data_IF_173332425423
#
_entry.id   IF_173332425423
#
_cell.length_a   1.000
_cell.length_b   1.000
_cell.length_c   1.000
_cell.angle_alpha   90.00
_cell.angle_beta   90.00
_cell.angle_gamma   90.00
#
_symmetry.space_group_name_H-M   'P 1'
#
loop_
_entity.id
_entity.type
_entity.pdbx_description
1 polymer ?
#
# COMPACT_ATOMS: atom_id res chain seq x y z
N UNK A 1 -15.94 13.11 -13.85
CA UNK A 1 -15.41 12.80 -12.67
C UNK A 1 -15.09 14.07 -12.10
N UNK A 2 -15.54 14.78 -11.53
CA UNK A 2 -14.66 15.89 -10.60
C UNK A 2 -14.00 15.13 -9.08
N UNK A 3 -13.38 16.12 -8.61
CA UNK A 3 -12.50 15.47 -7.38
C UNK A 3 -13.65 15.15 -6.17
N UNK A 4 -14.37 15.65 -6.20
CA UNK A 4 -15.60 15.30 -5.13
C UNK A 4 -16.28 13.74 -5.44
N UNK A 5 -17.02 13.71 -7.01
CA UNK A 5 -17.54 12.82 -7.44
C UNK A 5 -16.67 11.17 -6.90
N UNK A 6 -15.29 11.27 -7.41
CA UNK A 6 -14.39 9.94 -7.09
C UNK A 6 -14.37 9.81 -5.35
N UNK A 7 -14.30 10.59 -4.77
CA UNK A 7 -14.78 10.45 -2.91
C UNK A 7 -15.47 9.89 -2.87
N UNK A 8 -16.59 10.97 -3.18
CA UNK A 8 -18.10 10.09 -3.55
C UNK A 8 -18.51 8.54 -3.58
N UNK A 9 -18.35 8.44 -4.82
CA UNK A 9 -17.81 7.07 -5.28
C UNK A 9 -17.25 5.78 -4.54
N UNK A 10 -15.84 6.18 -4.69
CA UNK A 10 -15.14 5.79 -3.64
C UNK A 10 -15.50 4.87 -2.06
N UNK A 11 -16.16 6.25 -1.41
CA UNK A 11 -16.77 5.46 0.08
C UNK A 11 -17.68 4.72 -0.36
N UNK A 12 -18.69 5.27 -1.30
CA UNK A 12 -19.82 4.82 -1.53
C UNK A 12 -19.85 2.89 -1.57
N UNK A 13 -18.91 2.69 -2.66
CA UNK A 13 -18.36 1.36 -3.20
C UNK A 13 -17.55 1.02 -1.39
N UNK A 14 -16.98 1.60 -0.91
CA UNK A 14 -16.12 1.27 0.17
C UNK A 14 -17.21 0.67 1.24
N UNK A 15 -18.52 1.50 1.68
CA UNK A 15 -19.74 1.21 2.19
C UNK A 15 -20.28 0.26 2.35
N UNK A 16 -20.33 0.12 0.88
CA UNK A 16 -21.10 -1.35 0.80
C UNK A 16 -20.58 -2.68 0.72
N UNK A 17 -19.17 -2.63 0.58
CA UNK A 17 -17.91 -4.13 1.03
C UNK A 17 -18.32 -3.22 2.51
N UNK A 18 -17.84 -2.73 2.88
CA UNK A 18 -18.52 -2.82 4.44
C UNK A 18 -19.49 -3.65 5.30
N UNK A 19 -20.66 -3.21 4.36
CA UNK A 19 -22.20 -3.55 5.30
C UNK A 19 -22.36 -5.52 3.99
N UNK A 20 -21.42 -5.60 3.60
CA UNK A 20 -21.54 -6.66 2.86
C UNK A 20 -20.28 -7.65 3.59
N UNK A 21 -19.49 -7.23 4.82
CA UNK A 21 -18.11 -8.55 5.22
C UNK A 21 -17.16 -8.55 3.97
N UNK A 22 -17.26 -7.67 2.84
CA UNK A 22 -16.08 -7.57 1.98
C UNK A 22 -14.68 -6.70 1.71
N UNK A 23 -15.16 -5.78 2.40
CA UNK A 23 -14.29 -4.54 2.47
C UNK A 23 -12.68 -5.24 2.60
N UNK A 24 -11.64 -4.84 1.74
CA UNK A 24 -10.67 -5.33 1.77
C UNK A 24 -9.92 -6.04 3.24
N UNK A 25 -9.88 -5.19 4.26
CA UNK A 25 -9.35 -5.30 5.65
C UNK A 25 -10.54 -6.08 6.24
N UNK A 26 -11.47 -6.81 5.52
CA UNK A 26 -12.90 -7.34 6.35
C UNK A 26 -13.10 -8.84 6.08
N UNK A 27 -11.80 -9.11 5.21
CA UNK A 27 -11.45 -10.47 4.42
C UNK A 27 -10.08 -10.69 5.12
N UNK A 28 -10.46 -11.92 5.58
CA UNK A 28 -9.57 -13.20 6.30
C UNK A 28 -8.27 -13.29 5.04
N UNK A 29 -7.08 -13.21 5.07
CA UNK A 29 -6.40 -13.22 4.19
C UNK A 29 -5.08 -14.77 4.99
N UNK A 30 -4.82 -15.62 3.82
CA UNK A 30 -3.81 -16.17 4.38
C UNK A 30 -2.38 -15.99 4.87
N UNK A 31 -1.55 -16.57 5.59
CA UNK A 31 -0.48 -16.44 5.41
C UNK A 31 0.46 -16.43 4.34
N UNK A 32 1.47 -15.51 3.76
CA UNK A 32 2.56 -15.09 2.30
C UNK A 32 1.53 -14.71 1.32
N UNK A 33 0.27 -14.76 1.21
CA UNK A 33 -0.71 -14.18 0.36
C UNK A 33 -0.67 -12.90 -0.21
N UNK A 34 -0.56 -12.16 -1.37
CA UNK A 34 0.07 -10.98 -2.06
C UNK A 34 -1.22 -10.30 -2.45
N UNK A 35 -2.27 -9.39 -2.04
CA UNK A 35 -3.26 -9.18 -2.12
C UNK A 35 -3.53 -7.45 -2.63
N UNK A 36 -2.30 -7.43 -1.77
CA UNK A 36 -2.30 -5.21 -2.27
C UNK A 36 -1.82 -5.34 -3.83
N UNK A 37 -2.73 -4.62 -4.29
CA UNK A 37 -2.15 -3.94 -5.79
C UNK A 37 -1.05 -3.55 -6.00
N UNK A 38 -0.27 -4.03 -7.02
CA UNK A 38 1.22 -3.18 -7.49
C UNK A 38 0.74 -2.78 -8.56
N UNK A 39 2.12 -2.28 -9.14
CA UNK A 39 2.25 -1.46 -10.46
C UNK A 39 2.88 -2.73 -11.10
N UNK A 40 2.03 -2.97 -12.57
CA UNK A 40 2.59 -4.47 -13.43
C UNK A 40 3.62 -4.08 -14.11
N UNK A 41 4.80 -2.56 -14.08
CA UNK A 41 6.13 -2.04 -15.14
C UNK A 41 6.90 -2.05 -13.60
N UNK A 42 6.72 -2.21 -12.47
CA UNK A 42 7.77 -2.00 -11.76
C UNK A 42 7.59 -2.70 -10.22
N UNK A 43 6.88 -3.53 -10.21
CA UNK A 43 6.29 -4.43 -9.53
C UNK A 43 6.76 -3.75 -7.49
N UNK A 44 6.24 -2.33 -7.88
CA UNK A 44 6.11 -1.60 -6.32
C UNK A 44 4.69 -1.57 -6.02
N UNK A 45 4.25 -1.99 -4.88
CA UNK A 45 3.06 -1.84 -4.20
C UNK A 45 2.37 -0.26 -4.43
N UNK A 46 1.07 0.05 -4.98
CA UNK A 46 0.71 1.08 -4.89
C UNK A 46 0.56 1.57 -3.29
N UNK A 47 0.27 3.20 -3.49
CA UNK A 47 0.51 3.23 -1.64
C UNK A 47 -1.17 4.22 -1.32
N UNK A 48 -1.14 4.23 -0.23
CA UNK A 48 -2.18 5.09 0.56
C UNK A 48 -4.12 4.34 -0.21
N UNK A 49 -4.65 5.66 -0.37
CA UNK A 49 -5.85 5.71 -0.79
C UNK A 49 -5.74 4.85 -2.51
N UNK A 50 -4.81 5.01 -2.91
CA UNK A 50 -4.57 4.36 -4.51
C UNK A 50 -4.58 2.78 -4.09
N UNK A 51 -3.85 2.45 -3.21
CA UNK A 51 -3.94 0.87 -2.52
C UNK A 51 -5.12 0.38 -2.97
N UNK A 52 -5.64 0.88 -1.91
CA UNK A 52 -7.20 0.35 -1.06
C UNK A 52 -8.18 0.21 -2.09
N UNK A 53 -8.20 1.73 -3.07
CA UNK A 53 -9.68 1.79 -3.91
C UNK A 53 -8.99 0.70 -5.05
N UNK A 54 -7.63 0.60 -5.39
CA UNK A 54 -7.66 -0.77 -6.11
C UNK A 54 -8.24 -1.71 -5.88
N UNK A 55 -7.56 -2.06 -4.39
CA UNK A 55 -7.80 -3.69 -4.21
C UNK A 55 -9.74 -3.55 -3.94
N UNK A 56 -10.15 -2.66 -3.20
CA UNK A 56 -11.85 -2.60 -3.95
C UNK A 56 -12.16 -2.61 -4.70
N UNK A 57 -11.24 -2.15 -6.00
CA UNK A 57 -12.27 -2.88 -7.21
C UNK A 57 -11.65 -4.10 -7.45
N UNK A 58 -10.60 -4.90 -7.41
CA UNK A 58 -9.99 -5.93 -7.46
C UNK A 58 -11.68 -7.03 -6.45
N UNK A 59 -11.83 -7.05 -5.79
CA UNK A 59 -12.86 -7.60 -4.67
C UNK A 59 -14.41 -7.41 -5.70
N UNK A 60 -14.54 -6.01 -5.84
CA UNK A 60 -16.11 -5.74 -6.71
C UNK A 60 -15.92 -6.84 -7.69
N UNK A 61 -14.68 -6.63 -8.73
CA UNK A 61 -14.61 -7.74 -9.90
C UNK A 61 -14.51 -8.79 -10.19
N UNK A 62 -13.62 -8.90 -8.78
CA UNK A 62 -13.56 -10.55 -8.41
C UNK A 62 -12.03 -10.98 -9.28
N UNK A 63 -11.03 -9.67 -9.04
CA UNK A 63 -9.78 -9.69 -9.95
C UNK A 63 -8.88 -10.33 -8.76
N UNK A 64 -8.08 -11.99 -9.35
CA UNK A 64 -6.84 -12.23 -8.56
C UNK A 64 -5.77 -11.93 -8.76
N UNK A 65 -5.29 -11.45 -10.10
CA UNK A 65 -3.84 -10.98 -10.46
C UNK A 65 -3.91 -9.55 -9.72
N UNK A 66 -2.77 -8.92 -8.64
CA UNK A 66 -2.78 -7.58 -8.64
C UNK A 66 -2.15 -6.55 -8.88
N UNK A 67 -1.71 -7.22 -10.27
CA UNK A 67 -1.02 -6.40 -10.96
C UNK A 67 -1.86 -5.25 -11.73
N UNK A 68 -1.64 -3.60 -11.59
CA UNK A 68 -2.47 -2.78 -11.88
C UNK A 68 -1.50 -2.20 -13.00
N UNK A 69 -2.02 -1.60 -14.48
CA UNK A 69 -0.77 -1.10 -15.11
C UNK A 69 -2.29 0.60 -16.04
N UNK A 70 -1.26 1.49 -16.39
CA UNK A 70 -1.47 2.51 -17.92
C UNK A 70 -1.94 1.35 -18.81
N UNK A 71 -2.67 1.70 -19.33
CA UNK A 71 -2.36 1.12 -21.22
C UNK A 71 -1.33 1.39 -21.47
N UNK A 72 -0.66 2.12 -21.32
CA UNK A 72 0.91 2.29 -22.09
C UNK A 72 1.71 1.20 -21.08
N UNK A 73 1.52 1.14 -20.04
CA UNK A 73 2.69 0.32 -19.27
C UNK A 73 2.24 -1.17 -19.56
N UNK A 74 0.91 -1.75 -19.71
CA UNK A 74 0.71 -2.89 -20.11
C UNK A 74 1.08 -3.36 -21.56
N UNK A 75 1.08 -2.81 -22.61
CA UNK A 75 1.38 -2.73 -23.93
C UNK A 75 2.95 -3.08 -24.04
N UNK A 76 3.79 -2.07 -23.05
CA UNK A 76 5.13 -1.77 -23.39
C UNK A 76 5.64 -3.25 -22.47
N UNK A 77 4.54 -3.86 -21.61
CA UNK A 77 4.94 -5.71 -21.12
C UNK A 77 4.61 -7.00 -21.89
N UNK A 78 3.95 -6.26 -22.98
CA UNK A 78 3.25 -7.13 -24.21
C UNK A 78 2.17 -7.42 -24.38
N UNK A 79 1.23 -6.85 -23.21
CA UNK A 79 -0.09 -6.65 -23.01
C UNK A 79 -1.34 -6.00 -23.83
N UNK A 80 -1.97 -6.67 -24.05
CA UNK A 80 -3.19 -5.68 -25.08
C UNK A 80 -4.85 -5.49 -24.25
N UNK A 81 -4.67 -4.43 -23.28
CA UNK A 81 -5.94 -4.02 -22.57
C UNK A 81 -7.63 -4.83 -24.30
N UNK A 82 -8.39 -5.24 -23.28
CA UNK A 82 -9.47 -5.75 -24.48
C UNK A 82 -10.31 -4.76 -24.62
N UNK A 83 -10.93 -4.97 -26.00
CA UNK A 83 -12.25 -4.02 -26.80
C UNK A 83 -13.14 -3.89 -25.38
N UNK A 84 -13.28 -2.54 -25.03
CA UNK A 84 -14.86 -2.53 -24.45
C UNK A 84 -14.07 -2.21 -22.78
N UNK A 85 -13.03 -2.81 -22.07
CA UNK A 85 -12.90 -3.11 -20.86
C UNK A 85 -12.81 -1.50 -20.22
N UNK A 86 -13.48 -1.37 -19.09
CA UNK A 86 -13.04 0.15 -18.43
C UNK A 86 -11.81 0.22 -17.54
N UNK A 87 -11.22 0.96 -17.49
CA UNK A 87 -10.11 1.50 -16.62
C UNK A 87 -10.36 2.35 -15.03
N UNK A 88 -9.77 1.87 -14.53
CA UNK A 88 -10.30 2.54 -13.08
C UNK A 88 -9.48 3.50 -12.82
N UNK A 89 -10.13 4.59 -12.53
CA UNK A 89 -8.92 6.43 -11.78
C UNK A 89 -8.17 5.86 -10.62
N UNK A 90 -7.09 6.71 -10.76
CA UNK A 90 -6.36 6.62 -9.51
C UNK A 90 -5.98 8.31 -9.11
N UNK A 91 -5.84 8.63 -8.16
CA UNK A 91 -4.95 10.15 -8.10
C UNK A 91 -3.49 9.96 -7.34
N UNK A 92 -2.41 10.87 -8.29
CA UNK A 92 -1.26 11.18 -8.22
C UNK A 92 -0.69 12.44 -7.49
N UNK A 93 -0.59 12.78 -6.15
CA UNK A 93 -0.45 13.82 -5.57
C UNK A 93 1.34 14.11 -5.88
N UNK A 94 1.42 15.28 -6.67
CA UNK A 94 2.95 15.71 -6.70
C UNK A 94 2.56 17.21 -5.87
N UNK A 95 3.43 16.99 -4.74
CA UNK A 95 3.92 17.89 -3.59
C UNK A 95 5.45 18.36 -3.36
N UNK A 96 6.88 17.97 -4.99
CA UNK A 96 7.20 18.63 -5.62
C UNK A 96 7.57 18.67 -7.16
N UNK A 97 7.89 19.64 -7.51
CA UNK A 97 8.46 19.76 -8.96
C UNK A 97 9.99 19.65 -8.99
N UNK A 98 10.14 19.10 -10.15
CA UNK A 98 11.66 18.56 -10.17
C UNK A 98 12.38 19.73 -11.37
N UNK A 99 13.33 20.52 -10.97
CA UNK A 99 13.90 21.57 -11.23
C UNK A 99 15.14 21.51 -11.72
N UNK A 100 15.53 22.28 -13.33
CA UNK A 100 16.95 21.59 -13.77
C UNK A 100 17.88 22.84 -13.00
N UNK A 101 18.94 22.10 -12.27
CA UNK A 101 19.99 23.38 -11.47
C UNK A 101 20.59 24.22 -13.08
N UNK A 102 20.87 25.31 -12.72
CA UNK A 102 21.15 26.07 -14.32
C UNK A 102 22.78 26.40 -13.33
N UNK A 103 23.72 26.67 -14.32
CA UNK A 103 25.25 27.43 -13.81
C UNK A 103 24.59 28.74 -13.99
N UNK A 104 25.66 29.60 -14.07
CA UNK A 104 25.75 31.20 -13.35
C UNK A 104 25.10 31.53 -14.67
N UNK A 105 25.40 30.63 -16.08
CA UNK A 105 25.09 31.27 -17.18
C UNK A 105 23.34 31.41 -17.58
N UNK A 106 22.68 30.59 -16.62
CA UNK A 106 21.19 29.95 -17.13
C UNK A 106 21.42 28.35 -17.77
N UNK A 107 22.58 27.83 -18.19
CA UNK A 107 22.48 26.34 -18.85
C UNK A 107 22.45 25.28 -17.53
N UNK A 108 21.45 24.35 -18.11
CA UNK A 108 21.33 23.21 -17.33
C UNK A 108 22.71 22.51 -16.86
N UNK A 109 23.22 22.68 -15.40
CA UNK A 109 24.10 21.70 -15.47
C UNK A 109 24.01 20.62 -15.45
N UNK A 110 25.12 19.52 -16.09
CA UNK A 110 25.43 18.08 -16.09
C UNK A 110 26.50 18.19 -14.89
N UNK A 111 26.43 16.75 -14.69
CA UNK A 111 26.96 15.58 -13.56
C UNK A 111 27.95 14.75 -14.50
N UNK A 112 28.91 14.28 -13.84
CA UNK A 112 30.30 13.76 -14.76
C UNK A 112 29.69 12.86 -15.82
N UNK A 113 28.72 12.15 -15.68
CA UNK A 113 28.03 10.92 -17.04
C UNK A 113 27.78 12.09 -18.00
N UNK A 114 27.42 13.34 -17.50
CA UNK A 114 26.89 14.29 -18.89
C UNK A 114 25.47 14.49 -18.87
N UNK A 115 24.34 13.89 -17.77
CA UNK A 115 23.06 13.77 -17.89
C UNK A 115 22.69 15.28 -17.06
N UNK A 116 21.48 15.69 -17.19
CA UNK A 116 21.16 17.05 -16.68
C UNK A 116 20.85 16.90 -14.85
N UNK A 117 21.60 18.00 -14.11
CA UNK A 117 21.37 17.76 -12.70
C UNK A 117 20.10 18.16 -12.54
N UNK A 118 19.36 17.29 -11.56
CA UNK A 118 17.98 18.61 -11.17
C UNK A 118 17.80 18.53 -9.67
N UNK A 119 17.09 19.27 -9.04
CA UNK A 119 16.59 19.62 -7.83
C UNK A 119 15.18 19.26 -7.74
N UNK A 120 14.68 18.96 -6.06
CA UNK A 120 13.29 19.15 -6.39
C UNK A 120 12.89 20.14 -5.03
N UNK A 121 12.43 20.89 -5.57
CA UNK A 121 11.12 22.04 -4.88
C UNK A 121 9.60 21.48 -4.00
N UNK A 122 9.75 21.67 -3.02
CA UNK A 122 8.83 21.82 -2.55
C UNK A 122 7.44 22.49 -3.56
N UNK A 123 5.94 22.22 -3.82
CA UNK A 123 5.15 23.33 -4.04
C UNK A 123 4.43 23.64 -3.07
N UNK A 124 3.82 25.03 -3.43
CA UNK A 124 3.22 25.79 -2.72
C UNK A 124 1.38 25.02 -2.26
N UNK A 125 1.82 24.00 -3.11
CA UNK A 125 -0.39 23.33 -2.98
C UNK A 125 0.41 21.95 -3.90
N UNK A 126 -0.40 20.88 -3.40
CA UNK A 126 0.12 20.11 -4.25
C UNK A 126 -0.90 19.77 -5.54
N UNK A 127 -0.18 19.36 -6.48
CA UNK A 127 -0.62 19.24 -7.72
C UNK A 127 -1.08 17.56 -8.29
N UNK A 128 -2.50 17.63 -8.15
CA UNK A 128 -3.17 16.27 -8.51
C UNK A 128 -3.59 15.69 -9.97
N UNK A 129 -2.84 15.17 -10.06
CA UNK A 129 -2.79 13.98 -11.51
C UNK A 129 -3.86 13.21 -11.29
N UNK A 130 -4.74 13.08 -12.77
CA UNK A 130 -5.34 11.75 -12.55
C UNK A 130 -4.70 10.76 -13.75
N UNK A 131 -4.65 9.53 -13.14
CA UNK A 131 -4.23 7.86 -14.49
C UNK A 131 -5.42 7.36 -14.46
N UNK A 132 -6.15 6.45 -15.62
CA UNK A 132 -6.41 5.46 -15.43
C UNK A 132 -5.76 4.60 -16.00
N UNK A 133 -5.66 3.22 -14.81
CA UNK A 133 -5.08 2.01 -14.52
C UNK A 133 -5.85 0.76 -15.11
N UNK A 134 -5.48 -0.25 -15.21
CA UNK A 134 -6.46 -0.90 -16.00
C UNK A 134 -5.42 -2.63 -14.73
N UNK A 135 -6.42 -3.52 -14.36
CA UNK A 135 -5.69 -4.75 -14.23
C UNK A 135 -5.82 -5.54 -14.84
N UNK A 136 -4.17 -6.45 -14.23
CA UNK A 136 -4.22 -7.40 -15.57
C UNK A 136 -4.52 -8.22 -16.16
N UNK A 137 -5.48 -8.91 -15.98
CA UNK A 137 -6.91 -9.07 -15.90
C UNK A 137 -7.83 -9.00 -17.35
N UNK A 138 -7.83 -7.87 -17.17
CA UNK A 138 -8.19 -7.05 -18.07
C UNK A 138 -7.73 -7.07 -19.86
N UNK A 139 -6.33 -7.67 -19.82
CA UNK A 139 -5.56 -7.95 -20.84
C UNK A 139 -5.01 -9.19 -21.42
N UNK A 140 -5.12 -9.50 -22.56
CA UNK A 140 -4.71 -10.48 -23.17
C UNK A 140 -2.87 -10.29 -23.37
N UNK A 141 -2.30 -11.61 -23.26
CA UNK A 141 -0.89 -11.30 -23.61
C UNK A 141 0.20 -11.13 -22.45
N UNK A 142 -0.46 -10.86 -21.36
CA UNK A 142 0.61 -10.56 -20.43
C UNK A 142 1.13 -11.68 -19.55
N UNK A 143 2.33 -11.84 -19.29
CA UNK A 143 2.78 -12.93 -18.98
C UNK A 143 2.28 -13.49 -17.17
N UNK A 144 1.83 -14.62 -17.10
CA UNK A 144 1.69 -15.07 -15.43
C UNK A 144 2.57 -14.59 -14.75
N UNK A 145 1.94 -14.14 -13.64
CA UNK A 145 2.51 -13.20 -12.31
C UNK A 145 3.20 -14.34 -11.75
N UNK A 146 4.74 -14.24 -11.70
CA UNK A 146 5.13 -15.02 -10.64
C UNK A 146 5.29 -15.06 -9.20
N UNK A 147 4.04 -15.77 -8.69
CA UNK A 147 3.95 -15.98 -6.70
C UNK A 147 5.10 -16.17 -6.29
N UNK A 148 5.52 -15.54 -5.28
CA UNK A 148 6.63 -15.60 -4.75
C UNK A 148 6.33 -17.45 -3.98
N UNK A 149 7.07 -18.33 -3.99
CA UNK A 149 6.58 -19.70 -2.71
C UNK A 149 6.71 -18.47 -1.21
N UNK A 150 5.65 -19.31 -0.64
CA UNK A 150 5.19 -18.97 0.60
C UNK A 150 6.26 -18.98 1.42
N UNK A 151 7.21 -18.29 2.68
CA UNK A 151 8.15 -18.62 3.58
C UNK A 151 7.23 -19.27 4.53
N UNK A 152 8.32 -20.24 5.24
CA UNK A 152 7.82 -21.18 5.69
C UNK A 152 7.50 -20.32 7.04
N UNK A 153 6.16 -20.84 7.86
CA UNK A 153 5.41 -20.43 8.81
C UNK A 153 6.46 -19.78 10.23
N UNK A 154 7.03 -20.47 10.43
CA UNK A 154 8.02 -21.02 11.66
C UNK A 154 8.99 -19.35 11.66
N UNK A 155 9.60 -19.32 10.33
CA UNK A 155 10.48 -17.91 10.04
C UNK A 155 9.54 -16.50 9.73
N UNK A 156 8.17 -16.57 9.22
CA UNK A 156 7.27 -15.81 9.15
C UNK A 156 7.00 -15.09 10.82
N UNK A 157 6.56 -16.30 11.59
CA UNK A 157 6.65 -16.12 12.71
C UNK A 157 7.98 -15.17 13.58
N UNK A 158 9.36 -15.46 13.25
CA UNK A 158 10.38 -15.19 13.92
C UNK A 158 10.54 -13.87 13.49
N UNK A 159 10.58 -13.33 12.02
CA UNK A 159 9.87 -11.94 11.38
C UNK A 159 8.60 -11.42 12.13
N UNK A 160 7.49 -11.10 12.44
CA UNK A 160 6.74 -11.10 13.14
C UNK A 160 6.87 -10.54 14.63
N UNK A 161 7.43 -11.68 15.18
CA UNK A 161 8.25 -11.31 17.14
C UNK A 161 9.35 -10.08 16.70
N UNK A 162 10.62 -10.03 15.66
CA UNK A 162 11.62 -9.35 15.54
C UNK A 162 10.91 -7.25 14.83
N UNK A 163 9.81 -7.56 14.45
CA UNK A 163 9.06 -6.06 14.03
C UNK A 163 8.03 -5.72 15.42
N UNK A 164 7.69 -6.78 15.99
CA UNK A 164 6.53 -6.38 17.42
C UNK A 164 8.14 -5.54 18.63
N UNK A 165 9.11 -6.49 18.34
CA UNK A 165 10.44 -6.08 19.60
C UNK A 165 10.49 -4.38 18.93
N UNK A 166 11.29 -4.46 17.69
CA UNK A 166 11.26 -3.07 17.22
C UNK A 166 10.87 -2.02 16.80
N UNK A 167 9.25 -2.58 16.98
CA UNK A 167 8.43 -1.58 17.24
C UNK A 167 8.50 -0.46 18.94
N UNK A 168 9.23 -1.29 19.48
CA UNK A 168 9.80 -0.22 20.79
C UNK A 168 8.78 -0.16 21.68
N UNK A 169 7.67 -0.71 21.99
CA UNK A 169 6.21 -0.50 22.61
C UNK A 169 6.30 -1.83 23.69
N UNK A 170 6.72 -1.51 24.71
CA UNK A 170 6.65 -2.84 25.86
C UNK A 170 5.27 -3.71 26.08
N UNK A 171 5.40 -5.10 25.74
CA UNK A 171 4.13 -5.99 25.07
C UNK A 171 4.27 -6.83 26.61
N UNK A 172 2.77 -6.89 27.39
CA UNK A 172 2.46 -7.03 28.13
C UNK A 172 1.38 -8.33 28.45
N UNK A 173 2.26 -9.78 28.82
CA UNK A 173 1.21 -11.11 28.31
C UNK A 173 0.02 -10.88 29.69
N UNK A 174 -1.09 -11.11 29.90
CA UNK A 174 -2.26 -10.85 31.21
C UNK A 174 -3.31 -12.37 30.19
N UNK A 175 -3.60 -13.16 31.51
CA UNK A 175 -4.37 -14.09 31.63
C UNK A 175 -6.16 -13.18 31.06
N UNK A 176 -6.61 -13.63 30.17
CA UNK A 176 -7.96 -13.04 29.84
C UNK A 176 -8.06 -13.37 28.14
N UNK A 177 -9.21 -12.12 27.97
CA UNK A 177 -9.75 -12.36 26.38
C UNK A 177 -9.57 -10.91 25.61
N UNK A 178 -9.07 -10.30 26.14
CA UNK A 178 -8.38 -9.18 25.52
C UNK A 178 -7.21 -8.16 25.43
N UNK A 179 -6.92 -8.07 23.80
CA UNK A 179 -6.00 -7.13 23.56
C UNK A 179 -6.40 -5.61 23.29
N UNK A 180 -5.68 -4.76 23.90
CA UNK A 180 -5.46 -3.33 23.53
C UNK A 180 -4.32 -2.52 23.53
N UNK A 181 -3.87 -1.72 22.55
CA UNK A 181 -3.09 -0.61 23.37
C UNK A 181 -3.45 0.45 24.40
N UNK A 182 -2.50 0.56 25.59
CA UNK A 182 -2.96 1.04 26.92
C UNK A 182 -2.01 2.64 26.45
N UNK A 183 -2.85 3.54 25.96
CA UNK A 183 -2.13 4.64 25.70
C UNK A 183 -1.43 5.30 26.92
N UNK A 184 -2.10 5.52 28.31
CA UNK A 184 -1.48 6.36 29.04
C UNK A 184 -0.33 5.70 29.72
N UNK A 185 -0.38 4.38 29.67
CA UNK A 185 1.25 3.66 30.18
C UNK A 185 2.28 3.40 28.99
N UNK A 186 1.80 3.63 27.82
CA UNK A 186 2.19 3.69 26.29
C UNK A 186 2.52 2.05 26.43
N UNK A 187 1.81 1.11 26.57
CA UNK A 187 2.27 -0.76 27.14
C UNK A 187 0.98 -1.15 25.90
N UNK A 188 1.40 -2.17 25.12
CA UNK A 188 0.68 -2.87 24.45
C UNK A 188 0.22 -4.19 25.29
N UNK A 189 -1.37 -4.30 26.06
CA UNK A 189 -1.57 -5.51 26.83
C UNK A 189 -2.15 -6.81 25.47
N UNK A 190 -1.87 -8.27 25.88
CA UNK A 190 -2.41 -9.21 25.12
C UNK A 190 -2.83 -10.12 25.91
N UNK A 191 -4.17 -10.68 25.42
CA UNK A 191 -4.09 -12.48 26.26
C UNK A 191 -2.35 -13.63 25.91
N UNK A 192 -2.87 -14.06 27.12
CA UNK A 192 -1.38 -15.15 27.00
C UNK A 192 -1.32 -15.73 25.73
N UNK A 193 0.37 -16.43 25.10
CA UNK A 193 0.26 -16.26 24.01
C UNK A 193 -1.13 -17.68 23.86
N UNK A 194 -0.75 -18.98 24.82
CA UNK A 194 -1.39 -20.13 24.84
C UNK A 194 -2.51 -19.87 24.81
N UNK A 195 -3.37 -18.82 24.82
CA UNK A 195 -4.69 -18.59 24.46
C UNK A 195 -5.16 -18.33 23.57
N UNK A 196 -4.48 -18.23 22.40
CA UNK A 196 -4.72 -17.64 21.18
C UNK A 196 -4.83 -18.85 20.17
N UNK A 197 -5.63 -19.26 19.45
CA UNK A 197 -5.83 -20.24 18.60
C UNK A 197 -4.27 -20.54 17.78
N UNK A 198 -3.57 -19.90 17.70
CA UNK A 198 -2.41 -20.07 16.45
C UNK A 198 -1.59 -18.87 17.06
N UNK A 199 -0.21 -19.36 16.50
CA UNK A 199 0.72 -18.04 16.83
C UNK A 199 0.42 -16.88 16.21
N UNK A 200 -0.33 -17.33 14.34
CA UNK A 200 -0.56 -16.14 13.31
C UNK A 200 -1.18 -15.49 13.70
N UNK A 201 -2.93 -15.69 14.83
CA UNK A 201 -3.23 -15.00 14.95
C UNK A 201 -2.90 -13.91 16.15
N UNK A 202 -2.01 -14.86 17.32
CA UNK A 202 -1.59 -13.47 18.20
C UNK A 202 -0.82 -12.82 17.06
N UNK A 203 0.26 -13.16 16.39
CA UNK A 203 0.62 -11.75 15.31
C UNK A 203 0.25 -10.57 14.92
N UNK A 204 -1.01 -11.16 14.09
CA UNK A 204 -2.14 -10.52 13.25
C UNK A 204 -2.75 -9.50 14.34
N UNK A 205 -3.00 -10.19 15.44
CA UNK A 205 -3.68 -9.16 17.21
C UNK A 205 -2.67 -8.47 17.57
N UNK A 206 -1.57 -8.53 17.67
CA UNK A 206 -0.16 -7.39 18.02
C UNK A 206 0.08 -6.79 17.00
N UNK A 207 -0.08 -6.76 15.59
CA UNK A 207 0.30 -6.15 15.08
C UNK A 207 -0.41 -4.75 14.77
N UNK A 208 -1.79 -5.01 15.43
CA UNK A 208 -2.98 -4.22 15.19
C UNK A 208 -3.09 -3.13 16.42
N UNK A 209 -2.38 -3.95 17.42
CA UNK A 209 -2.27 -2.86 18.77
C UNK A 209 -0.79 -2.17 18.33
N UNK A 210 -0.20 -2.70 18.03
CA UNK A 210 1.43 -2.11 17.12
C UNK A 210 1.03 -0.82 16.56
N UNK A 211 -0.37 -1.19 15.54
CA UNK A 211 -0.56 0.38 15.08
C UNK A 211 -1.12 0.95 15.34
N UNK A 212 -1.76 0.80 16.69
CA UNK A 212 -2.58 1.92 17.43
C UNK A 212 -1.70 2.50 18.35
N UNK A 213 -0.72 1.66 19.09
CA UNK A 213 0.85 2.12 19.64
C UNK A 213 1.09 3.45 18.99
N UNK A 214 1.38 2.91 17.71
CA UNK A 214 2.06 4.30 16.57
C UNK A 214 1.21 5.87 16.95
N UNK A 215 0.68 5.79 17.13
CA UNK A 215 -0.56 6.86 17.33
C UNK A 215 0.01 7.83 18.33
N UNK A 216 0.66 7.43 19.40
CA UNK A 216 0.96 8.09 20.25
C UNK A 216 1.65 9.31 20.63
N UNK A 217 1.55 10.07 21.85
CA UNK A 217 2.35 11.89 21.33
C UNK A 217 3.79 11.47 20.44
N UNK A 218 4.63 10.57 21.74
CA UNK A 218 6.13 10.68 21.28
C UNK A 218 6.60 9.96 19.64
N UNK A 219 5.27 9.64 19.13
CA UNK A 219 5.64 9.24 17.59
C UNK A 219 4.88 10.05 16.75
N UNK A 220 3.55 9.23 15.80
CA UNK A 220 3.02 10.27 15.18
C UNK A 220 1.94 11.02 15.47
N UNK A 221 1.91 11.06 16.87
CA UNK A 221 0.84 11.81 17.77
C UNK A 221 -0.42 11.93 16.41
N UNK A 222 -1.21 10.94 16.25
CA UNK A 222 -2.36 11.21 15.72
C UNK A 222 -3.99 11.66 16.56
N UNK A 223 -4.10 12.71 15.98
CA UNK A 223 -5.50 12.90 17.09
C UNK A 223 -6.35 12.61 16.83
N UNK A 224 -6.87 11.62 15.90
CA UNK A 224 -7.52 10.48 15.89
C UNK A 224 -7.54 9.40 16.85
N UNK A 225 -6.64 9.23 17.34
CA UNK A 225 -6.04 8.58 18.66
C UNK A 225 -6.38 8.93 20.01
N UNK A 226 -5.77 10.12 19.86
CA UNK A 226 -6.19 10.89 21.32
C UNK A 226 -7.54 11.53 21.36
N UNK A 227 -8.33 12.20 20.65
CA UNK A 227 -9.90 12.21 20.73
C UNK A 227 -10.29 10.86 20.95
N UNK A 228 -10.22 9.85 20.26
CA UNK A 228 -11.32 8.61 20.34
C UNK A 228 -11.02 8.02 21.81
N UNK A 229 -9.47 8.55 22.86
CA UNK A 229 -9.57 7.76 24.07
C UNK A 229 -10.52 8.53 24.64
N UNK A 230 -10.35 10.08 24.57
CA UNK A 230 -11.04 11.17 25.09
C UNK A 230 -12.81 10.74 24.93
N UNK A 231 -13.26 10.48 24.04
CA UNK A 231 -14.49 9.65 23.58
C UNK A 231 -14.80 8.38 23.83
N UNK A 232 -14.20 7.64 24.79
CA UNK A 232 -14.38 6.62 24.78
C UNK A 232 -14.48 5.67 24.16
N UNK A 233 -14.71 4.02 24.17
CA UNK A 233 -15.05 3.02 23.21
C UNK A 233 -15.93 3.23 22.70
N UNK A 234 -16.05 3.16 21.30
CA UNK A 234 -17.43 3.05 20.27
C UNK A 234 -17.72 4.52 20.00
N UNK A 235 -16.86 5.78 20.21
CA UNK A 235 -17.22 6.90 19.82
C UNK A 235 -16.67 6.74 18.47
N UNK A 236 -17.21 7.97 17.58
CA UNK A 236 -17.21 7.94 16.32
C UNK A 236 -15.75 8.32 15.68
N UNK A 237 -15.15 8.92 17.02
CA UNK A 237 -13.01 9.36 16.58
C UNK A 237 -12.52 8.29 17.17
N UNK A 238 -13.02 7.24 18.03
CA UNK A 238 -12.25 5.60 18.09
C UNK A 238 -12.82 5.17 17.12
N UNK A 239 -14.12 4.71 16.38
CA UNK A 239 -14.37 4.09 15.19
C UNK A 239 -13.54 4.48 13.93
N UNK A 240 -13.09 6.03 13.56
CA UNK A 240 -11.67 6.49 12.56
C UNK A 240 -10.52 5.64 12.99
N UNK A 241 -9.97 5.56 14.23
CA UNK A 241 -8.54 5.14 14.70
C UNK A 241 -8.80 3.62 14.25
N UNK A 242 -9.80 2.82 15.01
CA UNK A 242 -9.79 1.45 14.61
C UNK A 242 -9.88 1.19 12.85
N UNK A 243 -10.36 1.80 11.98
CA UNK A 243 -10.23 1.81 10.65
C UNK A 243 -9.34 2.11 10.39
N UNK A 244 -8.35 2.99 11.12
CA UNK A 244 -6.81 3.47 10.80
C UNK A 244 -6.04 1.98 11.03
N UNK A 245 -6.17 1.38 12.05
CA UNK A 245 -5.66 0.21 12.94
C UNK A 245 -5.95 -0.70 12.38
N UNK A 246 -7.07 -1.14 11.69
CA UNK A 246 -7.07 -2.24 11.15
C UNK A 246 -6.62 -2.00 9.40
N UNK A 247 -6.99 -1.39 8.69
CA UNK A 247 -6.43 -1.19 7.30
C UNK A 247 -4.24 -1.39 7.42
N UNK A 248 -4.30 -0.97 8.69
CA UNK A 248 -2.60 -0.98 8.89
C UNK A 248 -2.74 -2.25 9.21
N UNK A 249 -2.98 -3.32 10.03
CA UNK A 249 -2.74 -4.49 10.07
C UNK A 249 -2.54 -5.36 8.97
N UNK A 250 -3.93 -5.00 7.88
CA UNK A 250 -3.71 -6.09 6.87
C UNK A 250 -2.47 -5.73 5.98
N UNK A 251 -2.02 -4.24 5.57
CA UNK A 251 -0.68 -3.86 5.15
C UNK A 251 0.49 -4.03 5.27
N UNK A 252 0.74 -4.14 6.95
CA UNK A 252 2.05 -4.66 7.58
C UNK A 252 1.69 -6.42 7.93
N UNK A 253 0.60 -6.72 8.08
CA UNK A 253 0.43 -8.55 7.62
C UNK A 253 1.12 -8.57 7.00
N UNK A 254 0.57 -8.49 5.25
CA UNK A 254 0.95 -8.63 4.12
C UNK A 254 2.52 -8.77 4.04
N UNK A 255 2.87 -7.30 4.56
CA UNK A 255 4.64 -7.08 4.59
C UNK A 255 5.65 -8.10 5.22
N UNK A 256 5.17 -8.65 6.23
CA UNK A 256 5.82 -9.17 6.98
C UNK A 256 5.17 -10.70 6.88
N UNK A 257 4.14 -11.36 6.17
CA UNK A 257 3.92 -12.70 5.76
C UNK A 257 2.54 -13.75 6.50
N UNK A 258 2.46 -12.43 7.77
CA UNK A 258 1.77 -13.23 8.43
C UNK A 258 -0.15 -13.03 7.91
N UNK A 259 -0.22 -12.65 6.99
CA UNK A 259 -1.97 -12.09 6.63
C UNK A 259 -2.71 -11.46 7.64
N UNK A 260 -3.68 -11.83 7.30
CA UNK A 260 -4.75 -10.67 7.84
C UNK A 260 -6.41 -11.52 8.48
N UNK A 261 -6.70 -10.82 9.71
CA UNK A 261 -7.73 -11.38 10.54
C UNK A 261 -8.85 -10.59 10.94
N UNK A 262 -9.90 -10.63 10.43
CA UNK A 262 -10.45 -9.55 10.77
C UNK A 262 -11.40 -9.60 11.89
N UNK A 263 -12.10 -10.64 12.55
CA UNK A 263 -12.45 -11.19 13.26
C UNK A 263 -13.04 -10.13 15.36
N UNK A 264 -11.96 -9.12 14.99
CA UNK A 264 -11.73 -8.23 15.68
C UNK A 264 -12.80 -6.72 15.14
N UNK A 265 -13.15 -6.47 14.03
CA UNK A 265 -12.82 -5.48 13.80
C UNK A 265 -15.06 -5.28 13.05
N UNK A 266 -15.37 -6.09 13.80
CA UNK A 266 -16.91 -6.28 13.78
C UNK A 266 -17.33 -5.34 14.34
N UNK A 267 -17.41 -5.17 15.47
CA UNK A 267 -17.78 -3.89 16.49
C UNK A 267 -17.44 -2.56 16.02
N UNK A 268 -16.91 -2.62 15.12
CA UNK A 268 -16.93 -0.53 14.71
C UNK A 268 -17.95 -0.33 13.07
N UNK A 269 -18.02 -1.23 12.44
CA UNK A 269 -18.09 -1.45 11.42
C UNK A 269 -19.89 -0.30 11.23
N UNK A 270 -20.79 -0.12 11.90
CA UNK A 270 -21.69 0.42 12.25
C UNK A 270 -20.87 1.94 12.08
N UNK A 271 -19.83 2.41 13.02
CA UNK A 271 -19.32 3.57 13.26
C UNK A 271 -18.03 4.03 12.22
N UNK A 272 -17.81 3.11 11.20
CA UNK A 272 -16.97 3.16 10.27
C UNK A 272 -18.05 3.70 8.77
N UNK A 273 -19.14 3.17 8.95
CA UNK A 273 -19.98 3.33 7.54
C UNK A 273 -20.39 4.80 8.06
N UNK A 274 -20.77 5.20 8.91
CA UNK A 274 -21.42 6.79 9.60
C UNK A 274 -20.12 7.75 9.53
N UNK A 275 -18.68 7.41 9.89
CA UNK A 275 -17.60 8.08 9.37
C UNK A 275 -17.33 8.18 7.86
N UNK A 276 -17.69 7.57 6.66
CA UNK A 276 -17.63 7.49 5.23
C UNK A 276 -18.97 8.37 5.21
N UNK A 277 -20.23 8.26 5.59
CA UNK A 277 -21.19 8.59 4.62
C UNK A 277 -21.19 10.29 4.93
N UNK A 278 -20.73 10.57 6.60
CA UNK A 278 -20.17 11.92 6.68
C UNK A 278 -19.47 12.86 6.34
N UNK A 279 -17.96 12.06 6.02
CA UNK A 279 -17.11 12.61 5.18
C UNK A 279 -16.60 11.16 4.22
N UNK A 280 -16.98 11.59 2.70
CA UNK A 280 -16.27 10.73 2.26
C UNK A 280 -14.98 11.01 1.51
N UNK A 281 -14.62 11.46 2.00
CA UNK A 281 -13.20 11.92 1.90
C UNK A 281 -11.99 10.79 3.02
N UNK A 282 -13.07 11.04 4.00
CA UNK A 282 -12.43 10.10 5.21
C UNK A 282 -11.83 8.90 5.25
N UNK A 283 -12.22 7.79 4.03
CA UNK A 283 -11.29 6.63 3.79
C UNK A 283 -10.36 7.05 3.00
N UNK A 284 -9.83 7.92 2.47
CA UNK A 284 -9.02 8.25 1.55
C UNK A 284 -7.89 9.00 2.86
N UNK A 285 -8.06 9.24 3.99
CA UNK A 285 -7.21 9.93 4.74
C UNK A 285 -6.79 8.38 5.72
N UNK A 286 -7.80 8.10 6.22
CA UNK A 286 -7.91 6.43 6.56
C UNK A 286 -6.54 5.88 6.00
N UNK A 287 -7.06 5.22 4.62
CA UNK A 287 -5.86 5.25 3.97
C UNK A 287 -4.23 5.33 3.89
N UNK A 288 -4.17 6.91 4.10
CA UNK A 288 -3.11 7.79 3.91
C UNK A 288 -2.32 7.07 5.17
N UNK A 289 -3.14 7.49 6.40
CA UNK A 289 -2.60 7.53 7.72
C UNK A 289 -2.44 6.02 8.04
N UNK A 290 -2.98 4.73 7.50
CA UNK A 290 -2.61 3.03 7.34
C UNK A 290 -1.54 3.11 6.77
N UNK A 291 -1.25 3.70 5.67
CA UNK A 291 -0.27 3.44 5.10
C UNK A 291 1.57 4.01 6.00
N UNK A 292 1.27 5.27 6.62
CA UNK A 292 2.01 5.96 7.20
C UNK A 292 2.05 5.00 8.31
N UNK A 293 1.42 3.84 9.07
CA UNK A 293 1.46 3.11 10.29
C UNK A 293 2.34 2.56 9.82
N UNK A 294 1.81 1.49 8.76
CA UNK A 294 2.75 0.78 8.05
C UNK A 294 4.05 0.88 8.22
N UNK A 295 4.63 1.97 7.06
CA UNK A 295 5.86 2.47 6.57
C UNK A 295 6.85 2.48 7.77
N UNK A 296 6.03 3.55 8.64
CA UNK A 296 7.22 3.53 10.54
C UNK A 296 7.31 2.54 10.98
N UNK A 297 6.16 1.20 11.12
CA UNK A 297 6.59 0.34 11.79
C UNK A 297 7.76 -0.68 10.86
N UNK A 298 7.52 -1.16 9.90
CA UNK A 298 8.61 -1.58 8.84
C UNK A 298 9.71 -0.89 8.75
N UNK A 299 9.98 0.73 8.29
CA UNK A 299 11.15 1.08 8.38
C UNK A 299 11.96 1.35 9.66
N UNK A 300 11.12 1.73 10.99
CA UNK A 300 11.50 1.31 12.09
C UNK A 300 12.37 -0.23 12.27
N UNK A 301 11.78 -1.26 11.80
CA UNK A 301 12.40 -2.84 12.13
C UNK A 301 13.67 -2.48 10.97
N UNK A 302 13.70 -2.22 9.08
CA UNK A 302 14.23 -2.01 8.75
C UNK A 302 15.66 -1.64 9.44
N UNK A 303 15.60 -0.15 10.19
CA UNK A 303 16.69 0.44 10.10
C UNK A 303 17.87 -0.17 11.76
N UNK A 304 16.84 -0.74 12.21
CA UNK A 304 17.29 -1.83 13.80
C UNK A 304 18.11 -3.15 13.07
N UNK A 305 17.53 -3.94 12.10
CA UNK A 305 18.22 -4.77 11.32
C UNK A 305 19.75 -4.13 10.74
N UNK A 306 19.37 -3.14 9.93
CA UNK A 306 20.51 -2.31 9.83
C UNK A 306 21.58 -2.02 10.72
N UNK A 307 21.12 -1.25 11.64
CA UNK A 307 22.26 -1.39 13.17
C UNK A 307 22.64 -2.66 13.92
N UNK A 308 22.22 -3.75 13.61
CA UNK A 308 22.34 -5.03 14.29
C UNK A 308 23.59 -5.94 13.40
N UNK A 309 23.17 -5.70 11.72
CA UNK A 309 24.11 -5.93 11.07
C UNK A 309 24.49 -5.15 10.07
N UNK A 310 25.30 -4.57 10.19
CA UNK A 310 25.49 -3.39 9.05
C UNK A 310 26.40 -3.96 7.77
N UNK A 311 26.88 -4.82 7.95
CA UNK A 311 27.01 -6.26 6.62
C UNK A 311 25.81 -6.14 5.09
N UNK A 312 24.83 -6.58 6.30
CA UNK A 312 23.73 -7.20 5.18
C UNK A 312 23.08 -5.91 4.40
N UNK A 313 23.23 -4.72 4.91
CA UNK A 313 22.59 -3.46 4.45
C UNK A 313 23.41 -3.23 3.15
N UNK A 314 24.43 -3.70 2.69
CA UNK A 314 25.09 -3.22 1.62
C UNK A 314 24.60 -3.94 0.44
N UNK A 315 24.06 -5.46 0.69
CA UNK A 315 23.31 -6.57 -0.08
C UNK A 315 22.21 -6.08 -0.75
N UNK A 316 21.28 -5.06 0.15
CA UNK A 316 19.83 -4.75 -0.34
C UNK A 316 19.99 -3.06 -0.95
N UNK A 317 21.28 -2.43 -1.10
CA UNK A 317 21.62 -0.96 -1.45
C UNK A 317 22.01 -1.32 -2.65
N UNK A 318 22.47 -2.86 -3.42
CA UNK A 318 22.64 -2.54 -4.78
C UNK A 318 21.40 -2.51 -5.63
N UNK A 319 20.82 -1.74 -6.10
CA UNK A 319 20.08 -2.23 -6.92
C UNK A 319 20.71 -3.09 -7.75
N UNK A 320 19.35 -4.38 -7.40
CA UNK A 320 19.35 -5.35 -8.79
C UNK A 320 19.47 -4.65 -9.80
N UNK A 321 20.23 -4.62 -10.86
CA UNK A 321 19.84 -4.27 -12.27
C UNK A 321 18.40 -4.92 -12.77
N UNK A 322 17.74 -3.96 -12.89
CA UNK A 322 16.49 -4.17 -13.57
C UNK A 322 16.59 -4.95 -14.73
N UNK A 323 16.19 -5.86 -15.28
CA UNK A 323 16.17 -6.70 -16.48
C UNK A 323 16.76 -5.86 -17.39
N UNK A 324 17.99 -5.67 -17.91
CA UNK A 324 18.76 -4.87 -19.01
C UNK A 324 17.51 -4.85 -19.74
N UNK A 325 17.13 -3.25 -20.81
CA UNK A 325 16.43 -3.12 -21.59
C UNK A 325 16.91 -3.88 -22.70
N UNK A 326 16.60 -5.52 -23.16
CA UNK A 326 16.68 -5.84 -24.49
C UNK A 326 16.11 -4.48 -25.11
N UNK A 327 16.68 -4.02 -25.56
CA UNK A 327 16.26 -2.95 -27.11
C UNK A 327 16.35 -3.79 -27.86
N UNK A 328 15.17 -4.93 -28.07
CA UNK A 328 14.75 -6.00 -29.42
C UNK A 328 14.85 -4.65 -30.67
N UNK A 329 15.83 -4.61 -31.65
CA UNK A 329 15.78 -3.57 -32.93
C UNK A 329 14.00 -4.77 -33.86
N UNK A 330 13.29 -3.10 -34.03
CA UNK A 330 12.17 -3.19 -34.44
C UNK A 330 12.87 -3.34 -35.70
N UNK A 331 12.73 -5.08 -36.41
CA UNK A 331 12.81 -5.12 -38.07
C UNK A 331 12.32 -3.77 -39.06
N UNK A 332 12.99 -3.50 -39.56
CA UNK A 332 12.54 -2.33 -40.65
C UNK A 332 11.88 -3.19 -41.38
N UNK A 333 10.43 -3.08 -41.86
CA UNK A 333 9.51 -3.59 -42.67
C UNK A 333 10.12 -2.71 -43.82
N UNK A 334 10.12 -3.40 -45.07
CA UNK A 334 10.95 -3.12 -46.15
C UNK A 334 9.62 -2.63 -46.91
N UNK A 335 9.63 -1.13 -47.15
CA UNK A 335 8.75 -0.40 -48.03
C UNK A 335 8.70 -0.72 -49.14
N UNK A 336 7.96 -1.51 -49.91
CA UNK A 336 7.94 -1.77 -51.00
C UNK A 336 8.05 -0.75 -52.12
N UNK A 337 9.49 -1.01 -53.03
CA UNK A 337 9.42 0.21 -54.28
C UNK A 337 8.27 0.35 -55.12
N UNK A 338 7.71 1.38 -54.89
CA UNK A 338 6.54 1.59 -56.49
C UNK A 338 7.88 1.36 -57.24
N UNK A 339 7.77 0.53 -58.02
CA UNK A 339 8.52 0.53 -59.31
C UNK A 339 7.16 1.09 -60.57
N UNK A 340 7.76 2.70 -61.14
CA UNK A 340 7.36 3.25 -61.80
C UNK A 340 8.26 2.45 -63.51
N UNK A 341 6.72 1.88 -63.42
CA UNK A 341 6.96 1.16 -65.02
C UNK A 341 6.99 2.48 -66.06
N UNK A 342 7.97 2.45 -67.32
CA UNK A 342 7.37 3.38 -68.24
C UNK A 342 6.63 3.56 -69.08
N UNK A 343 6.07 4.60 -69.53
CA UNK A 343 5.07 5.07 -70.49
C UNK A 343 5.15 4.56 -71.52
N UNK A 344 4.53 3.64 -72.34
CA UNK A 344 3.67 3.54 -73.61
C UNK A 344 2.31 3.49 -73.38
#
# INVERSE_FOLDING_TARGET
>A
MNHDEYHRKFADAIIEQIRQGTAPWQKPWAPGERVMPMNVDTDRSYRGGNSLHLASVQQEMGYGDVRWGTYRQIQARGGQVRKGERGTRILSFQDKKRIAVTDAQGKPRRDAEGKKVYRYEKLKAPFVRQYTVFNAEQADGLPERANPTPEPLWKVHQEAERVMEDGGVPVRHVAGDRAYYHMKRDEIVLPERGQFPSANHYYQTALHELGHSTGHKDRMNRETLIEGIDGGFGSPQYAREELRAEISAMMTGERVGVGHDPSRGAAYVEGWIQALEEDPREIRRAAADAQKISDFVLDRHRERVAARDPVAVAAVRTPAQGPQRIVVPVPRIPVPERGFGPSR
#
